data_IF_243210048090
#
_entry.id   IF_243210048090
#
_cell.length_a   1.000
_cell.length_b   1.000
_cell.length_c   1.000
_cell.angle_alpha   90.00
_cell.angle_beta   90.00
_cell.angle_gamma   90.00
#
_symmetry.space_group_name_H-M   'P 1'
#
loop_
_entity.id
_entity.type
_entity.pdbx_description
1 polymer ?
2 non-polymer ?
3 water ?
#
# COMPACT_ATOMS: atom_id res chain seq x y z
N UNK A 2 6.55 17.84 1.77
CA UNK A 2 5.24 17.17 2.05
C UNK A 2 4.54 16.76 0.73
N UNK A 3 3.94 15.57 0.71
CA UNK A 3 3.29 15.10 -0.54
C UNK A 3 1.81 15.50 -0.67
N UNK A 4 1.42 15.91 -1.86
CA UNK A 4 0.02 16.13 -2.08
C UNK A 4 -0.71 14.79 -1.97
N UNK A 5 -2.02 14.86 -1.82
CA UNK A 5 -2.90 13.66 -1.77
C UNK A 5 -3.52 13.41 -3.14
N UNK A 6 -3.52 12.14 -3.62
CA UNK A 6 -4.02 11.75 -4.94
C UNK A 6 -5.49 11.32 -4.88
N UNK A 7 -6.06 11.39 -3.69
CA UNK A 7 -7.41 10.95 -3.47
C UNK A 7 -8.08 11.85 -2.45
N UNK A 8 -9.41 11.85 -2.53
CA UNK A 8 -10.29 12.61 -1.63
C UNK A 8 -9.95 12.37 -0.19
N UNK A 9 -9.83 11.11 0.25
CA UNK A 9 -9.60 10.78 1.69
C UNK A 9 -8.24 10.08 1.88
N UNK A 10 -7.58 10.25 3.05
CA UNK A 10 -6.31 9.50 3.38
C UNK A 10 -6.54 8.59 4.56
N UNK A 11 -6.09 7.34 4.49
CA UNK A 11 -6.18 6.42 5.64
C UNK A 11 -4.78 5.89 5.97
N UNK A 12 -4.43 5.91 7.25
CA UNK A 12 -3.16 5.38 7.70
C UNK A 12 -3.07 3.85 7.54
N UNK A 13 -2.08 3.42 6.78
CA UNK A 13 -1.94 2.01 6.43
C UNK A 13 -1.73 1.21 7.70
N UNK A 14 -1.10 1.82 8.71
CA UNK A 14 -0.82 1.06 9.93
C UNK A 14 -1.92 1.15 10.99
N UNK A 15 -2.96 1.98 10.76
CA UNK A 15 -4.19 1.97 11.57
C UNK A 15 -4.77 0.58 11.52
N UNK A 16 -5.08 0.04 12.71
CA UNK A 16 -5.61 -1.30 12.92
C UNK A 16 -7.14 -1.34 12.84
N UNK A 17 -7.68 -2.38 12.21
CA UNK A 17 -9.13 -2.65 12.23
C UNK A 17 -9.93 -1.84 11.24
N UNK A 18 -10.89 -1.08 11.75
CA UNK A 18 -11.92 -0.42 10.90
C UNK A 18 -11.99 1.08 11.29
N UNK A 19 -12.54 1.97 10.45
CA UNK A 19 -12.63 3.43 10.80
C UNK A 19 -13.60 3.74 11.98
N UNK A 20 -13.40 4.81 12.81
CA UNK A 20 -14.36 5.13 13.90
C UNK A 20 -15.83 5.37 13.53
N UNK A 21 -16.12 5.59 12.22
CA UNK A 21 -17.48 5.65 11.73
C UNK A 21 -17.89 4.38 10.97
N UNK A 22 -17.10 3.33 11.04
CA UNK A 22 -17.46 2.08 10.30
C UNK A 22 -18.67 1.46 10.96
N UNK A 23 -19.51 0.85 10.12
CA UNK A 23 -20.69 0.10 10.61
C UNK A 23 -20.51 -1.37 10.42
N UNK A 24 -21.04 -2.16 11.34
CA UNK A 24 -21.09 -3.64 11.14
C UNK A 24 -22.14 -3.98 10.15
N UNK A 25 -21.78 -4.80 9.19
CA UNK A 25 -22.71 -5.38 8.23
C UNK A 25 -23.10 -6.79 8.66
N UNK A 26 -22.20 -7.53 9.28
CA UNK A 26 -22.59 -8.87 9.70
C UNK A 26 -21.58 -9.35 10.71
N UNK A 27 -22.06 -10.16 11.67
CA UNK A 27 -21.16 -10.90 12.63
C UNK A 27 -21.75 -12.31 12.69
N UNK A 28 -20.98 -13.30 12.22
CA UNK A 28 -21.49 -14.66 12.16
C UNK A 28 -20.41 -15.65 12.45
N UNK A 29 -20.77 -16.86 12.88
CA UNK A 29 -19.79 -17.93 12.83
C UNK A 29 -19.91 -18.64 11.49
N UNK A 30 -18.80 -18.98 10.87
CA UNK A 30 -18.92 -19.64 9.58
C UNK A 30 -17.67 -20.46 9.29
N UNK A 31 -17.78 -21.55 8.48
CA UNK A 31 -16.60 -22.28 8.09
C UNK A 31 -15.55 -21.46 7.33
N UNK A 32 -14.28 -21.60 7.68
CA UNK A 32 -13.14 -20.98 7.04
C UNK A 32 -12.96 -21.52 5.60
N UNK A 33 -12.92 -20.60 4.67
CA UNK A 33 -12.51 -20.89 3.28
C UNK A 33 -11.02 -21.26 3.22
N UNK A 34 -10.55 -21.78 2.09
CA UNK A 34 -9.16 -22.16 2.03
C UNK A 34 -8.21 -21.02 2.26
N UNK A 35 -8.49 -19.81 1.71
CA UNK A 35 -7.62 -18.62 1.92
C UNK A 35 -7.65 -18.17 3.37
N UNK A 36 -8.84 -18.18 3.95
CA UNK A 36 -8.97 -17.73 5.34
C UNK A 36 -8.25 -18.72 6.31
N UNK A 37 -8.52 -19.99 6.13
CA UNK A 37 -7.82 -21.06 6.91
C UNK A 37 -6.28 -21.00 6.77
N UNK A 38 -5.77 -20.82 5.53
CA UNK A 38 -4.32 -20.60 5.38
C UNK A 38 -3.79 -19.42 6.08
N UNK A 39 -4.50 -18.29 6.03
CA UNK A 39 -4.02 -17.14 6.69
C UNK A 39 -3.93 -17.32 8.24
N UNK A 40 -4.98 -17.95 8.80
CA UNK A 40 -5.16 -18.10 10.27
C UNK A 40 -4.39 -19.31 10.75
N UNK A 41 -3.84 -20.07 9.80
CA UNK A 41 -3.11 -21.32 10.14
C UNK A 41 -3.98 -22.37 10.83
N UNK A 42 -5.19 -22.57 10.31
CA UNK A 42 -6.19 -23.54 10.76
C UNK A 42 -6.63 -24.44 9.62
N UNK A 43 -7.49 -25.41 9.90
CA UNK A 43 -7.93 -26.34 8.89
C UNK A 43 -9.08 -25.74 8.12
N UNK A 44 -9.01 -25.83 6.78
CA UNK A 44 -10.15 -25.42 5.96
C UNK A 44 -11.44 -26.06 6.45
N UNK A 45 -12.52 -25.29 6.57
CA UNK A 45 -13.77 -25.80 7.07
C UNK A 45 -14.13 -25.61 8.57
N UNK A 46 -13.13 -25.44 9.44
CA UNK A 46 -13.48 -25.20 10.84
C UNK A 46 -13.92 -23.75 10.96
N UNK A 47 -14.84 -23.52 11.91
CA UNK A 47 -15.58 -22.25 12.10
C UNK A 47 -14.57 -21.20 12.45
N UNK A 48 -14.87 -19.97 12.02
CA UNK A 48 -14.15 -18.77 12.46
C UNK A 48 -15.29 -17.74 12.72
N UNK A 49 -14.95 -16.61 13.37
CA UNK A 49 -15.91 -15.52 13.57
C UNK A 49 -15.62 -14.61 12.37
N UNK A 50 -16.67 -14.33 11.62
CA UNK A 50 -16.52 -13.39 10.50
C UNK A 50 -17.36 -12.15 10.81
N UNK A 51 -16.67 -10.99 10.82
CA UNK A 51 -17.34 -9.68 10.95
C UNK A 51 -17.08 -8.96 9.65
N UNK A 52 -18.12 -8.28 9.12
CA UNK A 52 -17.85 -7.43 7.95
C UNK A 52 -18.21 -6.00 8.33
N UNK A 53 -17.37 -5.05 7.97
CA UNK A 53 -17.68 -3.62 8.30
C UNK A 53 -17.63 -2.83 7.02
N UNK A 54 -18.29 -1.66 7.09
CA UNK A 54 -18.23 -0.79 5.88
C UNK A 54 -18.22 0.68 6.37
N UNK A 55 -17.41 1.45 5.64
CA UNK A 55 -17.37 2.95 5.92
C UNK A 55 -18.11 3.56 4.71
N UNK A 56 -19.02 4.53 5.00
CA UNK A 56 -19.72 5.24 3.91
C UNK A 56 -19.57 6.70 4.25
N UNK A 57 -19.67 7.50 3.22
CA UNK A 57 -19.75 8.99 3.40
C UNK A 57 -20.88 9.51 2.51
N UNK A 58 -21.86 10.16 3.14
CA UNK A 58 -23.13 10.55 2.53
C UNK A 58 -23.74 9.40 1.73
N UNK A 59 -23.74 8.22 2.35
CA UNK A 59 -24.34 7.10 1.66
C UNK A 59 -23.44 6.31 0.70
N UNK A 60 -22.27 6.87 0.34
CA UNK A 60 -21.42 6.30 -0.71
C UNK A 60 -20.48 5.36 0.01
N UNK A 61 -20.52 4.10 -0.42
CA UNK A 61 -19.61 3.08 0.21
C UNK A 61 -18.16 3.34 -0.20
N UNK A 62 -17.28 3.34 0.77
CA UNK A 62 -15.88 3.64 0.48
C UNK A 62 -14.94 2.49 0.76
N UNK A 63 -15.16 1.84 1.91
CA UNK A 63 -14.16 0.86 2.40
C UNK A 63 -14.91 -0.31 3.04
N UNK A 64 -14.77 -1.52 2.49
CA UNK A 64 -15.43 -2.68 3.04
C UNK A 64 -14.31 -3.54 3.64
N UNK A 65 -14.49 -4.09 4.85
CA UNK A 65 -13.43 -5.00 5.40
C UNK A 65 -14.13 -6.26 5.92
N UNK A 66 -13.55 -7.41 5.58
CA UNK A 66 -13.96 -8.69 6.12
C UNK A 66 -12.94 -9.07 7.15
N UNK A 67 -13.35 -9.31 8.38
CA UNK A 67 -12.38 -9.63 9.47
C UNK A 67 -12.70 -11.08 9.93
N UNK A 68 -11.67 -11.93 10.11
CA UNK A 68 -11.98 -13.36 10.34
C UNK A 68 -11.08 -13.66 11.59
N UNK A 69 -11.72 -14.08 12.67
CA UNK A 69 -10.99 -14.35 13.93
C UNK A 69 -10.98 -15.85 14.20
N UNK A 70 -9.85 -16.38 14.62
CA UNK A 70 -9.78 -17.87 14.92
C UNK A 70 -10.30 -18.26 16.29
N UNK A 71 -10.27 -17.32 17.28
CA UNK A 71 -10.60 -17.70 18.63
C UNK A 71 -12.07 -17.55 18.88
N UNK A 72 -12.79 -18.72 18.88
CA UNK A 72 -14.25 -18.65 19.01
C UNK A 72 -14.73 -18.13 20.35
N UNK A 73 -13.81 -18.15 21.31
CA UNK A 73 -14.17 -17.62 22.62
C UNK A 73 -14.30 -16.12 22.60
N UNK A 74 -13.88 -15.53 21.48
CA UNK A 74 -14.24 -14.09 21.38
C UNK A 74 -15.68 -13.81 20.98
N UNK A 75 -16.47 -14.84 20.69
CA UNK A 75 -17.79 -14.61 20.21
C UNK A 75 -18.73 -13.78 21.12
N UNK A 76 -18.73 -14.01 22.46
CA UNK A 76 -19.56 -13.14 23.34
C UNK A 76 -19.26 -11.63 23.11
N UNK A 77 -17.98 -11.32 22.82
CA UNK A 77 -17.62 -9.94 22.62
C UNK A 77 -17.96 -9.48 21.24
N UNK A 78 -17.46 -10.20 20.24
CA UNK A 78 -17.58 -9.71 18.84
C UNK A 78 -19.02 -9.65 18.32
N UNK A 79 -19.87 -10.60 18.75
CA UNK A 79 -21.26 -10.53 18.30
C UNK A 79 -21.95 -9.24 18.75
N UNK A 80 -21.41 -8.58 19.80
CA UNK A 80 -21.96 -7.34 20.34
C UNK A 80 -21.41 -6.10 19.70
N UNK A 81 -20.47 -6.24 18.74
CA UNK A 81 -19.97 -5.01 18.04
C UNK A 81 -21.06 -4.42 17.17
N UNK A 82 -21.20 -3.09 17.17
CA UNK A 82 -22.25 -2.42 16.43
C UNK A 82 -21.67 -1.46 15.39
N UNK A 83 -20.80 -0.54 15.84
CA UNK A 83 -20.19 0.44 14.96
C UNK A 83 -19.00 1.01 15.63
N UNK A 84 -18.13 1.65 14.83
CA UNK A 84 -16.98 2.28 15.38
C UNK A 84 -15.73 1.50 14.99
N UNK A 85 -14.63 1.82 15.67
CA UNK A 85 -13.43 1.15 15.42
C UNK A 85 -13.58 -0.26 16.03
N UNK A 86 -13.52 -1.31 15.20
CA UNK A 86 -13.59 -2.71 15.75
C UNK A 86 -12.37 -3.02 16.64
N UNK A 87 -11.15 -2.56 16.31
CA UNK A 87 -10.03 -2.88 17.19
C UNK A 87 -10.11 -2.14 18.54
N UNK A 88 -10.62 -0.90 18.52
CA UNK A 88 -10.81 -0.17 19.77
C UNK A 88 -11.91 -0.89 20.61
N UNK A 89 -12.98 -1.34 19.97
CA UNK A 89 -14.03 -2.07 20.68
C UNK A 89 -13.45 -3.33 21.32
N UNK A 90 -12.73 -4.13 20.53
CA UNK A 90 -12.14 -5.38 21.10
C UNK A 90 -11.21 -5.05 22.30
N UNK A 91 -10.41 -3.98 22.13
CA UNK A 91 -9.46 -3.62 23.20
C UNK A 91 -10.20 -3.14 24.43
N UNK A 92 -11.22 -2.31 24.22
CA UNK A 92 -11.98 -1.79 25.39
C UNK A 92 -12.69 -2.92 26.13
N UNK A 93 -13.20 -3.89 25.38
CA UNK A 93 -13.92 -4.98 25.99
C UNK A 93 -13.04 -6.08 26.59
N UNK A 94 -11.81 -6.33 26.05
CA UNK A 94 -11.11 -7.55 26.46
C UNK A 94 -9.69 -7.27 26.83
N UNK A 95 -9.22 -6.06 26.49
CA UNK A 95 -7.79 -5.70 26.73
C UNK A 95 -6.84 -6.13 25.59
N UNK A 96 -7.36 -6.88 24.64
CA UNK A 96 -6.54 -7.42 23.51
C UNK A 96 -6.22 -6.30 22.54
N UNK A 97 -4.94 -6.05 22.26
CA UNK A 97 -4.58 -4.96 21.27
C UNK A 97 -3.80 -5.75 20.24
N UNK A 98 -4.39 -5.84 19.06
CA UNK A 98 -3.78 -6.65 18.05
C UNK A 98 -2.62 -5.89 17.42
N UNK A 99 -1.56 -6.62 17.10
CA UNK A 99 -0.43 -6.04 16.39
C UNK A 99 -0.16 -6.84 15.12
N UNK A 100 0.18 -6.07 14.10
CA UNK A 100 0.30 -6.53 12.71
C UNK A 100 1.57 -7.39 12.50
N UNK A 101 1.46 -8.51 11.85
CA UNK A 101 2.68 -9.18 11.45
C UNK A 101 3.00 -8.98 10.00
N UNK A 102 1.97 -9.05 9.16
CA UNK A 102 2.25 -9.03 7.74
C UNK A 102 1.15 -8.21 7.08
N UNK A 103 1.50 -7.51 5.98
CA UNK A 103 0.53 -6.71 5.19
C UNK A 103 0.81 -7.08 3.73
N UNK A 104 -0.27 -7.27 2.93
CA UNK A 104 -0.11 -7.42 1.46
C UNK A 104 -1.01 -6.36 0.82
N UNK A 105 -0.50 -5.57 -0.13
CA UNK A 105 -1.30 -4.54 -0.78
C UNK A 105 -1.34 -4.84 -2.28
N UNK A 106 -2.56 -4.99 -2.82
CA UNK A 106 -2.67 -5.13 -4.27
C UNK A 106 -3.73 -4.19 -4.84
N UNK A 107 -3.86 -4.22 -6.17
CA UNK A 107 -4.96 -3.38 -6.78
C UNK A 107 -5.56 -4.24 -7.83
N UNK A 108 -6.86 -4.12 -7.93
CA UNK A 108 -7.54 -4.84 -9.01
C UNK A 108 -8.83 -4.19 -9.42
N UNK A 109 -9.43 -4.73 -10.48
CA UNK A 109 -10.61 -4.08 -11.06
C UNK A 109 -11.79 -4.85 -10.54
N UNK A 110 -12.76 -4.15 -9.94
CA UNK A 110 -13.88 -4.81 -9.23
C UNK A 110 -14.77 -5.55 -10.19
N UNK A 111 -15.18 -6.75 -9.75
CA UNK A 111 -16.19 -7.52 -10.45
C UNK A 111 -17.16 -8.24 -9.49
N UNK A 112 -18.34 -8.52 -10.03
CA UNK A 112 -19.32 -9.41 -9.37
C UNK A 112 -19.63 -8.94 -7.95
N UNK A 113 -19.34 -9.77 -6.96
CA UNK A 113 -19.83 -9.43 -5.63
C UNK A 113 -19.08 -8.25 -5.02
N UNK A 114 -17.86 -7.96 -5.49
CA UNK A 114 -17.16 -6.74 -5.09
C UNK A 114 -17.93 -5.51 -5.56
N UNK A 115 -18.46 -5.53 -6.79
CA UNK A 115 -19.21 -4.37 -7.32
C UNK A 115 -20.52 -4.27 -6.56
N UNK A 116 -21.06 -5.42 -6.11
CA UNK A 116 -22.33 -5.38 -5.40
C UNK A 116 -22.15 -4.79 -4.02
N UNK A 117 -21.18 -5.31 -3.29
CA UNK A 117 -20.97 -4.79 -1.92
C UNK A 117 -20.49 -3.34 -1.89
N UNK A 118 -19.60 -2.92 -2.81
CA UNK A 118 -19.09 -1.55 -2.76
C UNK A 118 -19.91 -0.65 -3.64
N UNK A 119 -20.96 -1.20 -4.30
CA UNK A 119 -21.91 -0.41 -5.04
C UNK A 119 -21.17 0.44 -6.10
N UNK A 120 -20.38 -0.26 -6.93
CA UNK A 120 -19.58 0.44 -7.98
C UNK A 120 -19.72 -0.27 -9.30
N UNK A 121 -19.38 0.39 -10.42
CA UNK A 121 -19.47 -0.21 -11.72
C UNK A 121 -18.43 -1.28 -11.94
N UNK A 122 -18.79 -2.15 -12.88
CA UNK A 122 -17.89 -3.14 -13.35
C UNK A 122 -16.53 -2.52 -13.68
N UNK A 123 -15.46 -3.18 -13.22
CA UNK A 123 -14.04 -2.84 -13.53
C UNK A 123 -13.49 -1.60 -12.76
N UNK A 124 -14.27 -1.11 -11.80
CA UNK A 124 -13.82 0.05 -11.02
C UNK A 124 -12.57 -0.33 -10.21
N UNK A 125 -11.43 0.40 -10.33
CA UNK A 125 -10.24 0.03 -9.51
C UNK A 125 -10.39 0.08 -7.98
N UNK A 126 -9.94 -1.02 -7.34
CA UNK A 126 -9.98 -1.14 -5.87
C UNK A 126 -8.59 -1.35 -5.33
N UNK A 127 -8.30 -0.84 -4.12
CA UNK A 127 -7.07 -1.20 -3.40
C UNK A 127 -7.48 -2.32 -2.47
N UNK A 128 -6.69 -3.40 -2.43
CA UNK A 128 -7.00 -4.50 -1.56
C UNK A 128 -5.86 -4.62 -0.54
N UNK A 129 -6.18 -4.52 0.77
CA UNK A 129 -5.12 -4.53 1.81
C UNK A 129 -5.46 -5.74 2.69
N UNK A 130 -4.49 -6.65 2.84
CA UNK A 130 -4.81 -7.91 3.56
C UNK A 130 -3.78 -7.97 4.67
N UNK A 131 -4.25 -8.24 5.89
CA UNK A 131 -3.34 -8.14 7.03
C UNK A 131 -3.51 -9.33 7.96
N UNK A 132 -2.41 -9.79 8.60
CA UNK A 132 -2.43 -10.78 9.67
C UNK A 132 -2.00 -10.07 10.94
N UNK A 133 -2.80 -10.29 12.00
CA UNK A 133 -2.67 -9.57 13.25
C UNK A 133 -2.64 -10.62 14.36
N UNK A 134 -1.89 -10.27 15.41
CA UNK A 134 -1.51 -11.24 16.48
C UNK A 134 -1.75 -10.58 17.82
N UNK A 135 -2.14 -11.39 18.80
CA UNK A 135 -2.10 -10.94 20.19
C UNK A 135 -0.63 -11.08 20.54
N UNK A 136 -0.07 -9.96 20.97
CA UNK A 136 1.23 -9.92 21.64
C UNK A 136 1.89 -11.29 21.78
N UNK A 137 2.77 -11.58 20.82
CA UNK A 137 3.68 -12.72 20.84
C UNK A 137 3.49 -13.89 19.87
N UNK A 138 2.30 -14.43 19.80
CA UNK A 138 2.14 -15.85 19.45
C UNK A 138 2.14 -16.20 17.96
N UNK A 139 2.50 -17.46 17.70
CA UNK A 139 2.54 -18.01 16.35
C UNK A 139 1.19 -17.88 15.65
N UNK A 140 0.14 -18.47 16.24
CA UNK A 140 -1.22 -18.37 15.71
C UNK A 140 -1.57 -16.89 15.41
N UNK A 141 -1.86 -16.51 14.12
CA UNK A 141 -2.47 -15.14 14.12
C UNK A 141 -3.83 -15.16 14.83
N UNK A 142 -4.28 -13.98 15.25
CA UNK A 142 -5.56 -13.83 15.92
C UNK A 142 -6.60 -13.51 14.85
N UNK A 143 -6.19 -12.74 13.83
CA UNK A 143 -7.21 -12.13 12.94
C UNK A 143 -6.59 -11.95 11.55
N UNK A 144 -7.39 -12.25 10.52
CA UNK A 144 -6.98 -12.02 9.11
C UNK A 144 -8.05 -11.03 8.61
N UNK A 145 -7.59 -9.94 7.96
CA UNK A 145 -8.62 -9.00 7.47
C UNK A 145 -8.32 -8.69 6.04
N UNK A 146 -9.37 -8.43 5.26
CA UNK A 146 -9.19 -8.11 3.86
C UNK A 146 -10.04 -6.86 3.63
N UNK A 147 -9.36 -5.77 3.30
CA UNK A 147 -10.02 -4.47 3.09
C UNK A 147 -10.12 -4.26 1.59
N UNK A 148 -11.25 -3.75 1.11
CA UNK A 148 -11.37 -3.39 -0.32
C UNK A 148 -11.89 -1.96 -0.30
N UNK A 149 -11.07 -1.05 -0.87
CA UNK A 149 -11.35 0.36 -0.86
C UNK A 149 -11.35 0.96 -2.23
N UNK A 150 -12.35 1.80 -2.49
CA UNK A 150 -12.44 2.43 -3.81
C UNK A 150 -11.19 3.31 -4.01
N UNK A 151 -10.41 2.95 -5.02
CA UNK A 151 -9.17 3.66 -5.21
C UNK A 151 -9.39 5.07 -5.74
N UNK A 152 -10.59 5.36 -6.28
CA UNK A 152 -10.86 6.73 -6.63
C UNK A 152 -11.14 7.68 -5.45
N UNK A 153 -11.19 7.17 -4.22
CA UNK A 153 -11.60 7.94 -3.06
C UNK A 153 -10.66 7.85 -1.84
N UNK A 154 -9.82 6.84 -1.83
CA UNK A 154 -8.90 6.70 -0.68
C UNK A 154 -7.48 6.36 -1.08
N UNK A 155 -6.49 7.08 -0.49
CA UNK A 155 -5.06 6.78 -0.62
C UNK A 155 -4.54 6.40 0.78
N UNK A 156 -3.57 5.50 0.84
CA UNK A 156 -3.02 5.08 2.12
C UNK A 156 -1.76 5.82 2.40
N UNK A 157 -1.53 6.11 3.70
CA UNK A 157 -0.29 6.81 4.05
C UNK A 157 0.47 5.98 5.09
N UNK A 158 1.78 6.18 5.20
CA UNK A 158 2.49 5.51 6.28
C UNK A 158 3.62 6.42 6.72
N UNK A 159 3.79 6.55 8.03
CA UNK A 159 4.89 7.39 8.57
C UNK A 159 5.93 6.43 9.05
N UNK A 160 7.19 6.77 8.81
CA UNK A 160 8.23 5.88 9.21
C UNK A 160 9.01 6.44 10.39
N UNK B 2 -0.25 -17.82 7.05
CA UNK B 2 0.33 -17.29 5.75
C UNK B 2 -0.67 -16.84 4.74
N UNK B 3 -0.48 -15.61 4.25
CA UNK B 3 -1.31 -15.10 3.15
C UNK B 3 -0.65 -15.43 1.83
N UNK B 4 -1.38 -16.13 0.96
CA UNK B 4 -0.87 -16.36 -0.35
C UNK B 4 -1.03 -15.16 -1.25
N UNK B 5 -0.07 -15.11 -2.16
CA UNK B 5 0.14 -14.11 -3.15
C UNK B 5 -0.98 -14.20 -4.17
N UNK B 6 -1.53 -13.07 -4.51
CA UNK B 6 -2.58 -13.02 -5.54
C UNK B 6 -2.07 -12.46 -6.87
N UNK B 7 -0.80 -12.09 -6.90
CA UNK B 7 -0.22 -11.60 -8.14
C UNK B 7 0.99 -12.47 -8.43
N UNK B 8 1.44 -12.40 -9.68
CA UNK B 8 2.59 -13.21 -10.12
C UNK B 8 3.85 -12.97 -9.31
N UNK B 9 4.11 -11.71 -8.96
CA UNK B 9 5.31 -11.29 -8.27
C UNK B 9 4.92 -10.62 -6.93
N UNK B 10 5.72 -10.86 -5.91
CA UNK B 10 5.59 -10.21 -4.61
C UNK B 10 6.82 -9.37 -4.42
N UNK B 11 6.60 -8.13 -3.99
CA UNK B 11 7.68 -7.17 -3.82
C UNK B 11 7.62 -6.51 -2.44
N UNK B 12 8.71 -6.54 -1.68
CA UNK B 12 8.70 -5.86 -0.39
C UNK B 12 8.56 -4.37 -0.59
N UNK B 13 7.65 -3.75 0.14
CA UNK B 13 7.35 -2.32 -0.10
C UNK B 13 8.57 -1.49 0.16
N UNK B 14 9.31 -1.84 1.23
CA UNK B 14 10.48 -1.04 1.58
C UNK B 14 11.67 -1.08 0.60
N UNK B 15 11.78 -2.16 -0.17
CA UNK B 15 12.83 -2.36 -1.18
C UNK B 15 12.43 -1.80 -2.61
N UNK B 16 11.15 -1.49 -2.80
CA UNK B 16 10.61 -1.34 -4.17
C UNK B 16 11.19 -0.13 -4.92
N UNK B 17 11.61 0.88 -4.16
CA UNK B 17 12.07 2.15 -4.81
C UNK B 17 13.54 2.16 -5.22
N UNK B 18 14.21 1.04 -5.06
CA UNK B 18 15.67 1.02 -5.30
C UNK B 18 16.06 -0.44 -5.53
N UNK B 19 15.34 -1.03 -6.49
CA UNK B 19 15.42 -2.46 -6.84
C UNK B 19 16.73 -2.78 -7.57
N UNK B 20 17.34 -3.94 -7.26
CA UNK B 20 18.62 -4.27 -7.88
C UNK B 20 18.65 -4.70 -9.36
N UNK B 21 17.48 -4.84 -10.00
CA UNK B 21 17.51 -5.20 -11.42
C UNK B 21 17.13 -3.94 -12.32
N UNK B 22 16.91 -2.85 -11.64
CA UNK B 22 16.45 -1.58 -12.18
C UNK B 22 17.47 -1.06 -13.20
N UNK B 23 16.99 -0.43 -14.24
CA UNK B 23 17.83 0.13 -15.27
C UNK B 23 17.52 1.56 -15.38
N UNK B 24 18.56 2.42 -15.46
CA UNK B 24 18.30 3.84 -15.73
C UNK B 24 17.86 4.04 -17.14
N UNK B 25 16.76 4.74 -17.33
CA UNK B 25 16.32 5.13 -18.65
C UNK B 25 16.66 6.61 -18.95
N UNK B 26 16.74 7.42 -17.91
CA UNK B 26 16.98 8.90 -18.11
C UNK B 26 17.69 9.44 -16.88
N UNK B 27 18.56 10.46 -17.06
CA UNK B 27 19.13 11.22 -15.95
C UNK B 27 19.32 12.60 -16.54
N UNK B 28 18.55 13.54 -16.05
CA UNK B 28 18.60 14.92 -16.59
C UNK B 28 18.48 15.95 -15.45
N UNK B 29 18.99 17.19 -15.66
CA UNK B 29 18.56 18.28 -14.78
C UNK B 29 17.31 18.90 -15.38
N UNK B 30 16.29 19.17 -14.57
CA UNK B 30 15.03 19.77 -15.13
C UNK B 30 14.30 20.60 -14.08
N UNK B 31 13.48 21.61 -14.51
CA UNK B 31 12.76 22.42 -13.55
C UNK B 31 11.74 21.60 -12.80
N UNK B 32 11.59 21.86 -11.50
CA UNK B 32 10.67 21.17 -10.64
C UNK B 32 9.21 21.58 -10.92
N UNK B 33 8.37 20.61 -11.30
CA UNK B 33 6.91 20.84 -11.31
C UNK B 33 6.42 21.30 -9.94
N UNK B 34 5.17 21.77 -9.88
CA UNK B 34 4.67 22.24 -8.59
C UNK B 34 4.57 21.09 -7.59
N UNK B 35 4.25 19.90 -8.06
CA UNK B 35 4.06 18.76 -7.18
C UNK B 35 5.43 18.23 -6.65
N UNK B 36 6.43 18.22 -7.53
CA UNK B 36 7.82 17.90 -7.09
C UNK B 36 8.41 18.91 -6.12
N UNK B 37 8.22 20.18 -6.47
CA UNK B 37 8.65 21.26 -5.60
C UNK B 37 8.02 21.19 -4.21
N UNK B 38 6.69 20.93 -4.11
CA UNK B 38 6.10 20.73 -2.80
C UNK B 38 6.61 19.58 -2.00
N UNK B 39 6.81 18.41 -2.65
CA UNK B 39 7.35 17.30 -1.89
C UNK B 39 8.72 17.58 -1.32
N UNK B 40 9.59 18.20 -2.13
CA UNK B 40 11.00 18.44 -1.77
C UNK B 40 11.20 19.65 -0.83
N UNK B 41 10.15 20.43 -0.65
CA UNK B 41 10.24 21.71 0.07
C UNK B 41 11.05 22.74 -0.68
N UNK B 42 10.82 22.87 -1.98
CA UNK B 42 11.63 23.83 -2.79
C UNK B 42 10.72 24.69 -3.67
N UNK B 43 11.35 25.47 -4.54
CA UNK B 43 10.68 26.42 -5.39
C UNK B 43 10.36 25.84 -6.77
N UNK B 44 9.09 25.89 -7.12
CA UNK B 44 8.67 25.60 -8.52
C UNK B 44 9.54 26.21 -9.63
N UNK B 45 10.00 25.34 -10.52
CA UNK B 45 10.81 25.75 -11.61
C UNK B 45 12.28 25.73 -11.31
N UNK B 46 12.65 25.52 -10.06
CA UNK B 46 14.08 25.36 -9.76
C UNK B 46 14.57 24.00 -10.20
N UNK B 47 15.81 23.95 -10.71
CA UNK B 47 16.32 22.71 -11.28
C UNK B 47 16.36 21.64 -10.22
N UNK B 48 15.96 20.43 -10.64
CA UNK B 48 16.18 19.22 -9.79
C UNK B 48 16.86 18.14 -10.64
N UNK B 49 17.43 17.13 -10.00
CA UNK B 49 17.96 16.02 -10.75
C UNK B 49 16.73 15.06 -10.88
N UNK B 50 16.49 14.58 -12.09
CA UNK B 50 15.42 13.64 -12.38
C UNK B 50 16.07 12.40 -12.95
N UNK B 51 15.91 11.26 -12.24
CA UNK B 51 16.31 9.98 -12.87
C UNK B 51 15.03 9.16 -13.06
N UNK B 52 14.96 8.50 -14.19
CA UNK B 52 13.85 7.51 -14.45
C UNK B 52 14.45 6.12 -14.59
N UNK B 53 13.87 5.17 -13.89
CA UNK B 53 14.42 3.83 -13.88
C UNK B 53 13.24 2.89 -14.23
N UNK B 54 13.59 1.71 -14.71
CA UNK B 54 12.49 0.75 -15.15
C UNK B 54 13.05 -0.61 -14.78
N UNK B 55 12.20 -1.48 -14.28
CA UNK B 55 12.66 -2.84 -14.10
C UNK B 55 11.69 -3.72 -14.86
N UNK B 56 12.31 -4.72 -15.46
CA UNK B 56 11.58 -5.72 -16.24
C UNK B 56 11.81 -7.08 -15.64
N UNK B 57 10.83 -7.96 -15.87
CA UNK B 57 11.06 -9.38 -15.55
C UNK B 57 10.76 -10.17 -16.82
N UNK B 58 11.77 -10.89 -17.25
CA UNK B 58 11.70 -11.66 -18.54
C UNK B 58 11.23 -10.77 -19.68
N UNK B 59 11.74 -9.54 -19.74
CA UNK B 59 11.32 -8.64 -20.83
C UNK B 59 10.15 -7.66 -20.56
N UNK B 60 9.36 -7.98 -19.54
CA UNK B 60 8.09 -7.33 -19.34
C UNK B 60 8.32 -6.18 -18.40
N UNK B 61 8.06 -4.97 -18.86
CA UNK B 61 8.17 -3.82 -17.94
C UNK B 61 7.15 -3.90 -16.78
N UNK B 62 7.62 -3.73 -15.52
CA UNK B 62 6.76 -3.94 -14.38
C UNK B 62 6.69 -2.72 -13.49
N UNK B 63 7.80 -2.02 -13.37
CA UNK B 63 7.79 -0.87 -12.43
C UNK B 63 8.61 0.22 -13.07
N UNK B 64 8.03 1.40 -13.11
CA UNK B 64 8.72 2.63 -13.64
C UNK B 64 8.85 3.60 -12.46
N UNK B 65 10.03 4.18 -12.23
CA UNK B 65 10.15 5.07 -11.04
C UNK B 65 10.80 6.33 -11.53
N UNK B 66 10.23 7.42 -11.09
CA UNK B 66 10.76 8.77 -11.31
C UNK B 66 11.35 9.20 -9.98
N UNK B 67 12.65 9.53 -9.93
CA UNK B 67 13.27 9.86 -8.70
C UNK B 67 13.69 11.35 -8.86
N UNK B 68 13.35 12.23 -7.92
CA UNK B 68 13.70 13.65 -8.03
C UNK B 68 14.57 14.03 -6.80
N UNK B 69 15.78 14.62 -6.99
CA UNK B 69 16.62 15.03 -5.83
C UNK B 69 16.81 16.53 -5.88
N UNK B 70 16.80 17.21 -4.72
CA UNK B 70 16.89 18.67 -4.74
C UNK B 70 18.38 19.13 -4.67
N UNK B 71 19.23 18.21 -4.27
CA UNK B 71 20.64 18.57 -4.00
C UNK B 71 21.50 18.41 -5.26
N UNK B 72 21.74 19.56 -5.94
CA UNK B 72 22.44 19.50 -7.17
C UNK B 72 23.91 19.15 -7.02
N UNK B 73 24.44 19.21 -5.79
CA UNK B 73 25.81 18.74 -5.56
C UNK B 73 25.93 17.25 -5.89
N UNK B 74 24.77 16.57 -5.93
CA UNK B 74 24.79 15.12 -6.23
C UNK B 74 24.85 14.80 -7.71
N UNK B 75 24.75 15.83 -8.58
CA UNK B 75 24.65 15.59 -10.00
C UNK B 75 25.77 14.79 -10.65
N UNK B 76 27.05 15.12 -10.39
CA UNK B 76 28.12 14.35 -11.04
C UNK B 76 28.03 12.84 -10.62
N UNK B 77 27.49 12.59 -9.46
CA UNK B 77 27.34 11.19 -8.93
C UNK B 77 26.15 10.53 -9.65
N UNK B 78 24.97 11.10 -9.49
CA UNK B 78 23.68 10.46 -9.94
C UNK B 78 23.63 10.30 -11.47
N UNK B 79 24.32 11.16 -12.22
CA UNK B 79 24.35 11.02 -13.70
C UNK B 79 25.09 9.76 -14.16
N UNK B 80 25.93 9.20 -13.29
CA UNK B 80 26.81 8.03 -13.55
C UNK B 80 26.11 6.75 -13.14
N UNK B 81 24.94 6.87 -12.46
CA UNK B 81 24.17 5.63 -12.13
C UNK B 81 23.73 4.95 -13.44
N UNK B 82 23.83 3.62 -13.51
CA UNK B 82 23.50 2.94 -14.74
C UNK B 82 22.35 1.91 -14.55
N UNK B 83 22.54 1.10 -13.54
CA UNK B 83 21.64 -0.05 -13.27
C UNK B 83 21.91 -0.54 -11.89
N UNK B 84 20.97 -1.32 -11.33
CA UNK B 84 21.09 -1.71 -9.92
C UNK B 84 20.33 -0.88 -8.88
N UNK B 85 20.68 -1.05 -7.60
CA UNK B 85 20.03 -0.26 -6.54
C UNK B 85 20.57 1.17 -6.55
N UNK B 86 19.71 2.13 -6.86
CA UNK B 86 20.10 3.56 -6.86
C UNK B 86 20.62 4.01 -5.52
N UNK B 87 19.98 3.59 -4.41
CA UNK B 87 20.37 4.08 -3.13
C UNK B 87 21.72 3.47 -2.68
N UNK B 88 21.94 2.21 -3.01
CA UNK B 88 23.24 1.53 -2.77
C UNK B 88 24.33 2.30 -3.53
N UNK B 89 24.09 2.63 -4.80
CA UNK B 89 25.06 3.41 -5.64
C UNK B 89 25.40 4.74 -4.99
N UNK B 90 24.38 5.50 -4.61
CA UNK B 90 24.60 6.77 -3.92
C UNK B 90 25.38 6.59 -2.61
N UNK B 91 25.01 5.57 -1.85
CA UNK B 91 25.64 5.35 -0.58
C UNK B 91 27.14 5.04 -0.77
N UNK B 92 27.49 4.21 -1.70
CA UNK B 92 28.92 3.92 -1.77
C UNK B 92 29.70 5.19 -2.16
N UNK B 93 29.12 5.91 -3.12
CA UNK B 93 29.78 7.11 -3.70
C UNK B 93 29.97 8.27 -2.73
N UNK B 94 29.06 8.44 -1.80
CA UNK B 94 29.00 9.68 -1.02
C UNK B 94 28.84 9.46 0.47
N UNK B 95 28.67 8.19 0.83
CA UNK B 95 28.30 7.81 2.17
C UNK B 95 26.90 8.19 2.61
N UNK B 96 26.05 8.76 1.71
CA UNK B 96 24.72 9.22 2.14
C UNK B 96 23.80 8.00 2.13
N UNK B 97 23.19 7.67 3.28
CA UNK B 97 22.23 6.54 3.35
C UNK B 97 20.84 7.10 3.51
N UNK B 98 19.99 6.78 2.54
CA UNK B 98 18.65 7.32 2.54
C UNK B 98 17.76 6.42 3.35
N UNK B 99 16.90 7.02 4.13
CA UNK B 99 15.87 6.25 4.80
C UNK B 99 14.55 6.92 4.55
N UNK B 100 13.52 6.10 4.59
CA UNK B 100 12.18 6.54 4.29
C UNK B 100 11.58 7.37 5.42
N UNK B 101 10.94 8.49 5.09
CA UNK B 101 10.16 9.17 6.12
C UNK B 101 8.63 9.00 5.96
N UNK B 102 8.15 9.12 4.70
CA UNK B 102 6.71 8.99 4.47
C UNK B 102 6.45 8.20 3.21
N UNK B 103 5.34 7.48 3.20
CA UNK B 103 5.00 6.70 1.93
C UNK B 103 3.53 6.97 1.70
N UNK B 104 3.13 7.17 0.44
CA UNK B 104 1.69 7.26 0.05
C UNK B 104 1.43 6.18 -0.98
N UNK B 105 0.33 5.45 -0.83
CA UNK B 105 0.01 4.39 -1.81
C UNK B 105 -1.40 4.54 -2.36
N UNK B 106 -1.52 4.53 -3.69
CA UNK B 106 -2.79 4.80 -4.32
C UNK B 106 -2.87 3.90 -5.55
N UNK B 107 -4.05 3.76 -6.11
CA UNK B 107 -4.18 3.00 -7.33
C UNK B 107 -4.98 3.86 -8.30
N UNK B 108 -4.60 3.79 -9.56
CA UNK B 108 -5.38 4.50 -10.61
C UNK B 108 -5.27 3.81 -11.93
N UNK B 109 -6.11 4.24 -12.87
CA UNK B 109 -6.04 3.69 -14.23
C UNK B 109 -4.90 4.40 -14.95
N UNK B 110 -4.10 3.66 -15.72
CA UNK B 110 -2.98 4.22 -16.46
C UNK B 110 -3.51 5.15 -17.55
N UNK B 111 -2.96 6.36 -17.56
CA UNK B 111 -3.24 7.31 -18.60
C UNK B 111 -1.98 7.78 -19.36
N UNK B 112 -2.15 7.99 -20.67
CA UNK B 112 -1.26 8.85 -21.44
C UNK B 112 0.13 8.27 -21.59
N UNK B 113 1.11 9.05 -21.16
CA UNK B 113 2.52 8.67 -21.25
C UNK B 113 2.83 7.47 -20.35
N UNK B 114 2.00 7.25 -19.31
CA UNK B 114 2.19 6.08 -18.40
C UNK B 114 2.04 4.76 -19.10
N UNK B 115 0.96 4.61 -19.89
CA UNK B 115 0.73 3.41 -20.70
C UNK B 115 1.89 3.16 -21.61
N UNK B 116 2.39 4.24 -22.22
CA UNK B 116 3.47 4.09 -23.16
C UNK B 116 4.78 3.62 -22.51
N UNK B 117 5.14 4.24 -21.38
CA UNK B 117 6.38 3.91 -20.77
C UNK B 117 6.36 2.55 -20.04
N UNK B 118 5.22 2.19 -19.47
CA UNK B 118 5.06 0.89 -18.81
C UNK B 118 4.60 -0.17 -19.83
N UNK B 119 4.37 0.27 -21.07
CA UNK B 119 4.04 -0.68 -22.18
C UNK B 119 2.78 -1.50 -21.89
N UNK B 120 1.73 -0.79 -21.53
CA UNK B 120 0.44 -1.42 -21.12
C UNK B 120 -0.72 -0.69 -21.76
N UNK B 121 -1.87 -1.40 -21.93
CA UNK B 121 -3.01 -0.84 -22.61
C UNK B 121 -3.58 0.30 -21.79
N UNK B 122 -4.21 1.25 -22.48
CA UNK B 122 -4.91 2.30 -21.80
C UNK B 122 -5.85 1.78 -20.68
N UNK B 123 -5.89 2.51 -19.56
CA UNK B 123 -6.72 2.19 -18.36
C UNK B 123 -6.33 0.91 -17.55
N UNK B 124 -5.18 0.30 -17.83
CA UNK B 124 -4.74 -0.90 -17.07
C UNK B 124 -4.49 -0.34 -15.65
N UNK B 125 -4.86 -1.07 -14.57
CA UNK B 125 -4.65 -0.47 -13.23
C UNK B 125 -3.15 -0.38 -12.85
N UNK B 126 -2.78 0.73 -12.16
CA UNK B 126 -1.41 0.90 -11.66
C UNK B 126 -1.50 1.05 -10.18
N UNK B 127 -0.46 0.56 -9.48
CA UNK B 127 -0.24 0.90 -8.09
C UNK B 127 0.78 2.01 -8.07
N UNK B 128 0.50 3.09 -7.32
CA UNK B 128 1.42 4.27 -7.37
C UNK B 128 1.94 4.37 -5.93
N UNK B 129 3.25 4.36 -5.74
CA UNK B 129 3.85 4.41 -4.42
C UNK B 129 4.73 5.64 -4.45
N UNK B 130 4.45 6.59 -3.57
CA UNK B 130 5.22 7.84 -3.56
C UNK B 130 5.89 7.92 -2.21
N UNK B 131 7.21 8.19 -2.22
CA UNK B 131 7.99 8.14 -0.97
C UNK B 131 8.92 9.33 -0.87
N UNK B 132 9.02 9.87 0.34
CA UNK B 132 10.01 10.92 0.65
C UNK B 132 11.06 10.23 1.45
N UNK B 133 12.33 10.44 1.02
CA UNK B 133 13.48 9.81 1.72
C UNK B 133 14.38 10.93 2.23
N UNK B 134 14.92 10.74 3.42
CA UNK B 134 15.83 11.76 4.01
C UNK B 134 17.21 11.14 4.24
N UNK B 135 18.28 11.94 4.26
CA UNK B 135 19.61 11.41 4.57
C UNK B 135 19.66 10.86 6.02
N UNK B 136 20.34 9.73 6.25
CA UNK B 136 20.47 9.16 7.61
C UNK B 136 21.04 10.28 8.46
N UNK B 137 20.12 10.94 9.16
CA UNK B 137 20.21 12.35 9.53
C UNK B 137 18.77 12.80 9.73
N UNK B 138 18.30 13.80 8.98
CA UNK B 138 16.99 14.38 9.28
C UNK B 138 16.22 15.27 8.31
N UNK B 139 14.95 14.90 8.13
CA UNK B 139 13.77 15.79 7.99
C UNK B 139 13.88 17.01 7.07
N UNK B 140 14.67 16.83 6.03
CA UNK B 140 14.63 17.69 4.86
C UNK B 140 14.66 16.54 3.85
N UNK B 141 13.57 16.34 3.08
CA UNK B 141 13.64 15.23 2.12
C UNK B 141 14.73 15.41 1.08
N UNK B 142 15.55 14.41 0.94
CA UNK B 142 16.58 14.40 -0.08
C UNK B 142 16.07 13.88 -1.44
N UNK B 143 15.05 12.99 -1.36
CA UNK B 143 14.58 12.31 -2.62
C UNK B 143 13.05 12.22 -2.53
N UNK B 144 12.34 12.50 -3.64
CA UNK B 144 10.88 12.29 -3.78
C UNK B 144 10.82 11.27 -4.95
N UNK B 145 10.28 10.08 -4.69
CA UNK B 145 10.19 9.13 -5.79
C UNK B 145 8.70 8.69 -6.03
N UNK B 146 8.36 8.59 -7.31
CA UNK B 146 6.98 8.28 -7.72
C UNK B 146 7.12 6.96 -8.48
N UNK B 147 6.64 5.86 -7.92
CA UNK B 147 6.79 4.58 -8.63
C UNK B 147 5.43 4.12 -9.16
N UNK B 148 5.36 3.62 -10.40
CA UNK B 148 4.11 3.15 -10.94
C UNK B 148 4.38 1.70 -11.27
N UNK B 149 3.52 0.78 -10.75
CA UNK B 149 3.76 -0.70 -10.97
C UNK B 149 2.50 -1.32 -11.57
N UNK B 150 2.69 -2.24 -12.53
CA UNK B 150 1.54 -2.94 -13.03
C UNK B 150 0.88 -3.77 -11.92
N UNK B 151 -0.39 -3.41 -11.60
CA UNK B 151 -1.16 -4.02 -10.53
C UNK B 151 -1.53 -5.43 -10.87
N UNK B 152 -1.58 -5.71 -12.20
CA UNK B 152 -1.90 -7.12 -12.57
C UNK B 152 -0.74 -8.06 -12.39
N UNK B 153 0.50 -7.56 -12.07
CA UNK B 153 1.65 -8.39 -11.94
C UNK B 153 2.30 -8.41 -10.58
N UNK B 154 2.14 -7.32 -9.81
CA UNK B 154 2.88 -7.25 -8.53
C UNK B 154 1.91 -6.96 -7.35
N UNK B 155 2.19 -7.64 -6.24
CA UNK B 155 1.53 -7.30 -4.94
C UNK B 155 2.66 -6.87 -3.99
N UNK B 156 2.45 -5.81 -3.19
CA UNK B 156 3.47 -5.42 -2.21
C UNK B 156 3.31 -6.13 -0.89
N UNK B 157 4.46 -6.39 -0.26
CA UNK B 157 4.43 -7.04 1.05
C UNK B 157 5.17 -6.18 2.07
N UNK B 158 4.78 -6.36 3.34
CA UNK B 158 5.50 -5.65 4.40
C UNK B 158 5.46 -6.55 5.62
N UNK B 159 6.64 -6.71 6.24
CA UNK B 159 6.81 -7.44 7.51
C UNK B 159 6.89 -6.39 8.60
N UNK B 160 6.28 -6.69 9.73
CA UNK B 160 6.24 -5.73 10.81
C UNK B 160 6.81 -6.44 12.06
#
# INVERSE_FOLDING_TARGET
GHMNAQARFSQNLLDQGSHPTSEKLLSVLRPASGHVADALGITEGENVIHLRTLRRVNGVALCLIDHYFADLTLWPTLQRFDSGSLHDFLREQTGIALRRSQTRISARRAQAKECQRLEIPNMSPLLCVRTLNHRDGESSPAEYSVSLTRADMIEFTMEH
GHMNAQARFSQNLLDQGSHPTSEKLLSVLRPASGHVADALGITEGENVIHLRTLRRVNGVALCLIDHYFADLTLWPTLQRFDSGSLHDFLREQTGIALRRSQTRISARRAQAKECQRLEIPNMSPLLCVRTLNHRDGESSPAEYSVSLTRADMIEFTMEH
#
